data_IF_236765661703
#
_entry.id   IF_236765661703
#
_cell.length_a   1.000
_cell.length_b   1.000
_cell.length_c   1.000
_cell.angle_alpha   90.00
_cell.angle_beta   90.00
_cell.angle_gamma   90.00
#
_symmetry.space_group_name_H-M   'P 1'
#
loop_
_entity.id
_entity.type
_entity.pdbx_description
1 polymer ?
#
# COMPACT_ATOMS: atom_id res chain seq x y z
N UNK A 1 -19.17 10.53 6.65
CA UNK A 1 -20.20 9.57 6.28
C UNK A 1 -19.76 8.87 5.00
N UNK A 2 -19.68 7.62 5.26
CA UNK A 2 -19.98 6.69 3.77
C UNK A 2 -20.59 7.67 2.54
N UNK A 3 -20.28 7.47 1.30
CA UNK A 3 -20.57 8.08 0.11
C UNK A 3 -22.09 6.62 -0.35
N UNK A 4 -23.30 7.42 -0.41
CA UNK A 4 -24.33 6.61 -0.69
C UNK A 4 -24.29 5.02 -2.41
N UNK A 5 -24.15 4.06 -1.71
CA UNK A 5 -23.52 2.75 -2.55
C UNK A 5 -22.50 2.22 -2.65
N UNK A 6 -21.31 2.65 -1.87
CA UNK A 6 -19.98 2.43 -1.31
C UNK A 6 -20.29 1.24 -0.45
N UNK A 7 -20.19 -0.31 -1.00
CA UNK A 7 -19.63 -1.31 -0.52
C UNK A 7 -18.99 -1.38 0.47
N UNK A 8 -18.75 -0.80 1.54
CA UNK A 8 -17.49 -1.14 2.52
C UNK A 8 -16.86 -2.50 2.65
N UNK A 9 -15.85 -2.50 2.47
CA UNK A 9 -14.88 -4.48 3.16
C UNK A 9 -15.13 -4.35 4.75
N UNK A 10 -15.54 -5.22 5.35
CA UNK A 10 -15.89 -5.60 6.73
C UNK A 10 -14.49 -6.66 7.01
N UNK A 11 -13.35 -5.85 7.65
CA UNK A 11 -12.61 -6.90 8.05
C UNK A 11 -13.00 -8.59 8.88
N UNK A 12 -13.83 -8.02 10.25
CA UNK A 12 -14.30 -9.14 11.07
C UNK A 12 -15.55 -8.76 11.05
N UNK A 13 -16.74 -8.83 10.52
CA UNK A 13 -18.12 -9.14 10.83
C UNK A 13 -18.51 -9.13 11.96
N UNK A 14 -18.40 -9.75 13.03
CA UNK A 14 -18.87 -10.57 14.77
C UNK A 14 -17.81 -9.49 15.35
N UNK A 15 -16.84 -8.48 14.86
CA UNK A 15 -16.34 -7.22 15.82
C UNK A 15 -16.09 -6.32 14.82
N UNK A 16 -16.99 -5.50 13.94
CA UNK A 16 -17.11 -4.17 12.94
C UNK A 16 -15.76 -3.15 13.38
N UNK A 17 -15.43 -2.64 13.59
CA UNK A 17 -14.12 -1.45 13.29
C UNK A 17 -14.84 -0.36 13.00
N UNK A 18 -14.43 1.13 14.28
CA UNK A 18 -15.06 2.12 14.29
C UNK A 18 -14.39 2.47 12.86
N UNK A 19 -15.60 3.53 12.31
CA UNK A 19 -15.55 4.32 11.38
C UNK A 19 -13.92 5.18 11.32
N UNK A 20 -13.47 5.51 10.12
CA UNK A 20 -11.92 6.48 9.90
C UNK A 20 -12.81 7.87 10.42
N UNK A 21 -12.36 8.11 11.66
CA UNK A 21 -12.41 9.64 11.78
C UNK A 21 -11.34 10.48 11.06
N UNK A 22 -11.86 10.90 9.61
CA UNK A 22 -10.53 11.87 8.70
C UNK A 22 -11.76 12.52 8.23
N UNK A 23 -12.07 13.60 8.00
CA UNK A 23 -12.76 14.60 6.91
C UNK A 23 -12.44 14.09 5.59
N UNK A 24 -11.32 13.95 4.85
CA UNK A 24 -11.19 14.01 3.52
C UNK A 24 -11.50 12.53 3.08
N UNK A 25 -12.00 11.54 3.93
CA UNK A 25 -11.69 9.52 4.05
C UNK A 25 -13.46 9.49 3.04
N UNK A 26 -14.40 10.64 3.30
CA UNK A 26 -15.41 9.85 2.56
C UNK A 26 -15.20 10.92 1.08
N UNK A 27 -14.56 11.62 0.91
CA UNK A 27 -14.33 12.16 -0.69
C UNK A 27 -13.39 11.61 -1.34
N UNK A 28 -12.02 11.27 -0.70
CA UNK A 28 -11.64 10.06 -1.44
C UNK A 28 -12.01 8.87 -1.70
N UNK A 29 -12.87 7.95 -1.26
CA UNK A 29 -13.45 6.92 -1.26
C UNK A 29 -14.76 7.05 -2.70
N UNK A 30 -15.28 8.34 -2.92
CA UNK A 30 -16.20 9.49 -3.93
C UNK A 30 -15.44 9.17 -5.30
N UNK A 31 -13.91 10.19 -5.01
CA UNK A 31 -13.21 10.13 -5.65
C UNK A 31 -12.28 8.65 -6.59
N UNK A 32 -11.98 8.01 -5.92
CA UNK A 32 -11.88 6.07 -6.02
C UNK A 32 -13.15 5.74 -7.02
N UNK A 33 -13.96 5.99 -6.72
CA UNK A 33 -15.23 5.56 -7.77
C UNK A 33 -15.53 5.82 -9.27
N UNK A 34 -14.68 7.21 -9.41
CA UNK A 34 -14.59 7.94 -10.74
C UNK A 34 -13.63 8.02 -10.53
N UNK A 35 -12.15 7.42 -10.25
CA UNK A 35 -10.72 7.83 -10.84
C UNK A 35 -10.35 6.61 -11.93
N UNK A 36 -10.56 5.97 -12.26
CA UNK A 36 -10.42 4.74 -13.27
C UNK A 36 -9.00 4.94 -13.92
N UNK A 37 -8.42 4.66 -12.16
CA UNK A 37 -7.15 4.20 -12.10
C UNK A 37 -6.32 5.89 -12.25
N UNK A 38 -6.56 6.49 -12.28
CA UNK A 38 -5.96 7.77 -12.30
C UNK A 38 -5.69 8.56 -10.99
N UNK A 39 -4.51 8.61 -10.49
CA UNK A 39 -4.21 9.33 -9.23
C UNK A 39 -4.59 10.50 -9.01
N UNK A 40 -4.77 11.31 -10.26
CA UNK A 40 -5.41 13.27 -9.91
C UNK A 40 -6.37 13.59 -9.15
N UNK A 41 -7.60 12.80 -9.33
CA UNK A 41 -8.87 13.05 -8.22
C UNK A 41 -8.19 13.08 -7.06
N UNK A 42 -7.35 12.14 -6.95
CA UNK A 42 -7.23 11.73 -5.09
C UNK A 42 -6.12 12.46 -4.54
N UNK A 43 -5.55 13.15 -5.66
CA UNK A 43 -4.60 14.18 -5.04
C UNK A 43 -4.72 15.52 -4.96
N UNK A 44 -5.72 15.24 -5.95
CA UNK A 44 -6.44 16.94 -5.57
C UNK A 44 -6.84 16.79 -3.98
N UNK A 45 -7.94 16.08 -3.74
CA UNK A 45 -8.62 15.54 -2.55
C UNK A 45 -7.46 16.11 -1.31
N UNK A 46 -6.32 14.92 -1.60
CA UNK A 46 -5.21 14.86 -0.24
C UNK A 46 -4.30 16.42 -0.34
N UNK A 47 -4.02 17.10 -1.52
CA UNK A 47 -3.60 18.44 -1.10
C UNK A 47 -4.87 19.80 -0.51
N UNK A 48 -5.99 19.50 -1.15
CA UNK A 48 -6.99 20.32 -0.57
C UNK A 48 -6.87 20.53 1.07
N UNK A 49 -6.57 19.29 1.73
CA UNK A 49 -7.16 18.77 3.30
C UNK A 49 -5.49 19.50 3.99
N UNK A 50 -5.42 19.77 4.75
CA UNK A 50 -4.64 20.30 5.58
C UNK A 50 -4.16 19.71 6.87
N UNK A 51 -4.90 18.88 7.21
CA UNK A 51 -4.75 17.51 8.23
C UNK A 51 -4.15 16.55 8.26
N UNK A 52 -3.53 16.85 9.23
CA UNK A 52 -2.52 15.18 9.31
C UNK A 52 -3.41 14.71 8.86
N UNK A 53 -2.59 13.51 8.06
CA UNK A 53 -3.67 12.13 7.59
C UNK A 53 -3.67 11.21 8.80
N UNK A 54 -4.51 10.32 8.83
CA UNK A 54 -4.53 8.92 9.99
C UNK A 54 -3.24 8.17 9.82
N UNK A 55 -3.11 7.91 11.07
CA UNK A 55 -1.59 7.37 10.99
C UNK A 55 -1.70 6.13 11.84
N UNK A 56 -1.16 4.81 11.55
CA UNK A 56 -1.84 2.84 12.10
C UNK A 56 -1.23 3.17 14.30
N UNK A 57 -1.29 2.44 14.41
CA UNK A 57 -0.59 2.27 16.18
C UNK A 57 -1.36 3.43 16.86
N UNK A 58 -2.58 4.20 17.02
CA UNK A 58 -3.21 4.67 17.54
C UNK A 58 -4.57 5.05 18.16
N UNK A 59 -4.82 3.44 18.29
CA UNK A 59 -6.10 3.23 18.96
C UNK A 59 -7.45 2.93 17.65
N UNK A 60 -7.47 2.83 16.52
CA UNK A 60 -7.93 2.52 15.32
C UNK A 60 -7.21 2.01 13.85
N UNK A 61 -6.22 1.02 14.30
CA UNK A 61 -5.83 0.49 13.36
C UNK A 61 -7.12 0.03 12.18
N UNK A 62 -7.91 -1.04 13.25
CA UNK A 62 -8.79 -1.98 12.20
C UNK A 62 -9.47 -1.04 11.37
N UNK A 63 -9.77 0.01 12.02
CA UNK A 63 -11.01 1.31 11.04
C UNK A 63 -9.92 1.87 9.64
N UNK A 64 -8.48 2.17 9.96
CA UNK A 64 -8.03 2.28 8.81
C UNK A 64 -7.32 1.12 7.68
N UNK A 65 -7.43 0.30 8.11
CA UNK A 65 -7.01 -0.77 7.40
C UNK A 65 -8.35 -1.44 6.53
N UNK A 66 -9.16 -1.12 7.22
CA UNK A 66 -10.95 -1.32 6.55
C UNK A 66 -11.21 -0.66 5.69
N UNK A 67 -10.75 0.88 5.91
CA UNK A 67 -10.62 1.86 5.16
C UNK A 67 -9.85 1.57 3.77
N UNK A 68 -8.61 1.57 3.99
CA UNK A 68 -7.75 1.33 2.99
C UNK A 68 -8.40 0.01 1.90
N UNK A 69 -8.62 -1.33 2.66
CA UNK A 69 -9.03 -2.40 1.78
C UNK A 69 -10.66 -2.03 1.32
N UNK A 70 -11.80 -1.37 1.66
CA UNK A 70 -12.65 -0.37 1.10
C UNK A 70 -12.27 0.53 -0.25
N UNK A 71 -10.99 1.44 -0.27
CA UNK A 71 -10.83 1.87 -1.62
C UNK A 71 -10.26 0.94 -2.68
N UNK A 72 -9.29 0.12 -2.21
CA UNK A 72 -8.90 -0.77 -2.87
C UNK A 72 -9.41 -1.62 -3.57
N UNK A 73 -10.70 -1.76 -3.01
CA UNK A 73 -11.61 -2.81 -3.95
C UNK A 73 -12.71 -2.14 -4.46
N UNK A 74 -12.82 -0.97 -4.64
CA UNK A 74 -13.03 0.27 -5.80
C UNK A 74 -11.81 0.45 -7.02
N UNK A 75 -10.57 1.02 -6.28
CA UNK A 75 -9.57 0.86 -7.53
C UNK A 75 -8.09 1.36 -6.75
N UNK A 76 -7.19 0.12 -7.13
CA UNK A 76 -6.23 -0.42 -6.45
C UNK A 76 -5.18 0.73 -6.92
N UNK A 77 -5.35 1.44 -8.08
CA UNK A 77 -4.23 2.82 -8.34
C UNK A 77 -4.93 3.91 -7.31
N UNK A 78 -6.26 4.25 -6.72
CA UNK A 78 -6.45 4.59 -5.60
C UNK A 78 -5.49 4.53 -4.33
N UNK A 79 -6.28 3.43 -3.92
CA UNK A 79 -5.36 2.87 -2.94
C UNK A 79 -3.63 3.01 -2.85
N UNK A 80 -3.17 2.79 -4.01
CA UNK A 80 -1.16 2.96 -4.22
C UNK A 80 -1.61 4.37 -4.27
N UNK A 81 -1.83 5.22 -4.79
CA UNK A 81 -1.85 6.99 -4.61
C UNK A 81 -1.89 7.59 -3.09
N UNK A 82 -3.21 6.49 -2.18
CA UNK A 82 -2.99 7.37 -0.75
C UNK A 82 -2.26 6.33 0.39
N UNK A 83 -1.93 5.28 -0.37
CA UNK A 83 -1.43 4.46 0.82
C UNK A 83 0.25 4.82 1.39
N UNK A 84 1.09 5.13 -0.26
CA UNK A 84 2.50 5.94 1.13
C UNK A 84 2.32 7.18 1.64
N UNK A 85 1.35 8.19 0.85
CA UNK A 85 0.80 9.34 1.66
C UNK A 85 0.28 8.90 3.14
N UNK A 86 -0.12 8.41 3.45
CA UNK A 86 -0.17 7.72 4.85
C UNK A 86 0.74 7.31 5.91
N UNK A 87 1.59 6.58 4.72
CA UNK A 87 2.68 5.79 5.30
C UNK A 87 3.99 6.55 5.91
N UNK A 88 3.90 8.27 4.96
CA UNK A 88 4.52 9.70 5.39
C UNK A 88 4.48 10.08 5.98
N UNK A 89 3.19 10.19 6.60
CA UNK A 89 2.70 10.67 7.72
C UNK A 89 3.32 9.85 9.25
N UNK A 90 2.69 8.37 9.03
CA UNK A 90 3.51 7.77 9.98
C UNK A 90 4.64 7.88 10.46
N UNK A 91 5.34 7.77 9.47
CA UNK A 91 6.89 7.99 9.25
C UNK A 91 7.48 9.06 9.91
N UNK A 92 7.10 10.47 9.40
CA UNK A 92 7.37 11.71 9.82
C UNK A 92 6.78 11.67 11.77
N UNK A 93 5.70 11.34 11.94
CA UNK A 93 5.51 11.60 13.47
C UNK A 93 5.98 10.58 14.29
N UNK A 94 6.19 9.63 13.75
CA UNK A 94 7.66 8.36 14.57
C UNK A 94 8.85 8.87 14.88
N UNK A 95 8.89 9.88 13.51
CA UNK A 95 10.52 10.63 13.56
C UNK A 95 10.48 11.91 14.60
N UNK A 96 9.62 12.40 15.46
CA UNK A 96 9.52 13.48 15.75
C UNK A 96 8.64 14.96 14.79
N UNK A 97 8.89 14.54 13.41
CA UNK A 97 8.93 15.48 12.51
C UNK A 97 7.31 16.02 12.02
N UNK A 98 6.95 17.53 12.08
CA UNK A 98 5.52 17.83 11.65
C UNK A 98 5.06 17.65 10.63
N UNK A 99 3.37 17.19 9.94
CA UNK A 99 3.25 17.30 9.07
C UNK A 99 3.29 18.25 8.61
N UNK A 100 3.91 18.65 7.31
CA UNK A 100 3.01 19.88 6.55
C UNK A 100 1.90 20.28 5.80
N UNK A 101 1.27 21.05 6.01
CA UNK A 101 -0.11 21.41 5.46
C UNK A 101 -0.29 21.30 3.86
N UNK A 102 -1.38 20.65 3.16
CA UNK A 102 -1.60 21.03 2.10
C UNK A 102 -0.29 20.30 1.04
N UNK A 103 0.36 19.12 1.48
CA UNK A 103 1.29 18.73 0.94
C UNK A 103 0.99 17.21 -0.03
N UNK A 104 1.37 16.10 -0.48
CA UNK A 104 1.35 15.22 -1.23
C UNK A 104 2.50 14.42 -1.14
N UNK A 105 2.55 13.24 -0.98
CA UNK A 105 3.76 12.49 -0.30
C UNK A 105 3.64 10.80 -0.97
N UNK A 106 4.98 10.47 -1.83
CA UNK A 106 5.52 9.42 -1.71
C UNK A 106 6.78 8.76 -0.82
N UNK A 107 6.77 7.83 -0.54
CA UNK A 107 7.90 6.86 0.26
C UNK A 107 8.55 5.93 -0.73
N UNK A 108 9.67 6.32 -1.01
CA UNK A 108 10.52 5.50 -1.78
C UNK A 108 11.97 4.82 -1.09
N UNK A 109 11.72 3.52 -0.70
CA UNK A 109 12.69 3.00 0.02
C UNK A 109 13.17 1.54 -0.71
N UNK A 110 12.48 1.20 -1.72
CA UNK A 110 13.21 0.23 -2.60
C UNK A 110 14.38 0.38 -3.26
N UNK A 111 15.57 -0.40 -3.48
CA UNK A 111 16.89 -0.60 -4.38
C UNK A 111 17.54 -1.72 -4.92
N UNK A 112 17.73 -0.78 -6.53
CA UNK A 112 18.11 -1.71 -7.47
C UNK A 112 19.25 -2.15 -8.01
N UNK A 113 19.64 -3.12 -8.23
CA UNK A 113 21.14 -3.61 -8.83
C UNK A 113 21.42 -2.18 -9.70
N UNK A 114 22.79 -1.59 -9.06
CA UNK A 114 23.35 -0.62 -10.22
C UNK A 114 22.67 1.06 -10.12
N UNK A 115 21.59 0.89 -9.25
CA UNK A 115 21.36 1.89 -8.83
C UNK A 115 21.27 2.24 -7.93
N UNK A 116 22.49 3.67 -7.53
CA UNK A 116 22.93 3.95 -5.61
C UNK A 116 22.55 5.15 -5.26
N UNK A 117 21.84 5.78 -4.76
CA UNK A 117 21.72 6.87 -4.45
C UNK A 117 22.15 7.22 -3.26
N UNK A 118 23.23 8.11 -2.61
CA UNK A 118 23.67 8.58 -2.06
C UNK A 118 23.54 9.58 -1.31
N UNK A 119 23.65 9.98 0.31
CA UNK A 119 23.64 11.07 0.67
C UNK A 119 24.74 11.44 1.65
N UNK A 120 25.55 12.55 1.02
CA UNK A 120 26.79 13.37 1.78
C UNK A 120 26.03 14.65 2.27
N UNK A 121 26.77 15.00 3.29
CA UNK A 121 26.74 16.47 4.20
C UNK A 121 27.79 17.72 3.44
N UNK A 122 27.27 18.54 2.82
CA UNK A 122 28.16 19.62 1.98
C UNK A 122 29.11 20.42 3.35
N UNK A 123 29.66 21.71 2.90
CA UNK A 123 30.81 21.94 3.75
C UNK A 123 30.21 22.71 5.06
N UNK A 124 28.83 22.88 4.77
CA UNK A 124 27.71 23.81 5.57
C UNK A 124 26.77 22.89 6.79
N UNK A 125 27.36 21.23 6.33
CA UNK A 125 26.28 20.60 6.72
C UNK A 125 24.87 19.66 6.60
N UNK A 126 25.01 20.36 5.62
CA UNK A 126 23.46 20.12 4.86
C UNK A 126 23.33 19.04 4.17
N UNK A 127 22.76 18.05 4.38
CA UNK A 127 22.39 17.14 3.43
C UNK A 127 21.88 16.74 1.84
N UNK A 128 22.61 16.45 1.07
CA UNK A 128 22.45 16.45 -0.58
C UNK A 128 22.37 15.16 -0.94
N UNK A 129 21.43 14.62 -1.99
CA UNK A 129 21.18 13.36 -2.54
C UNK A 129 21.95 13.46 -3.40
N UNK A 130 22.60 12.40 -4.18
CA UNK A 130 23.09 12.52 -5.42
C UNK A 130 22.85 10.56 -6.03
N UNK A 131 22.58 10.66 -7.18
CA UNK A 131 21.91 9.40 -8.01
C UNK A 131 21.11 9.09 -8.13
N UNK A 132 20.64 7.99 -7.92
CA UNK A 132 19.30 7.23 -8.79
C UNK A 132 18.60 6.68 -7.63
N UNK A 133 17.27 6.74 -7.58
CA UNK A 133 16.48 6.00 -6.94
C UNK A 133 15.43 5.40 -8.04
N UNK A 134 15.12 4.05 -7.69
CA UNK A 134 14.19 3.23 -8.95
C UNK A 134 12.78 3.30 -8.10
N UNK A 135 11.60 2.91 -9.24
CA UNK A 135 10.39 3.12 -8.28
C UNK A 135 9.98 3.81 -7.57
N UNK A 136 10.08 5.40 -7.43
CA UNK A 136 9.14 6.45 -7.54
C UNK A 136 7.97 6.32 -7.82
N UNK A 137 7.13 5.90 -7.25
CA UNK A 137 5.67 5.83 -7.97
C UNK A 137 5.20 7.21 -7.49
N UNK A 138 4.60 7.78 -8.60
CA UNK A 138 4.39 9.30 -8.61
C UNK A 138 5.19 10.67 -8.49
N UNK A 139 6.33 10.74 -8.93
CA UNK A 139 7.54 11.77 -8.66
C UNK A 139 6.95 12.78 -9.06
N UNK A 140 6.60 12.41 -10.32
CA UNK A 140 6.60 13.93 -11.34
C UNK A 140 4.69 14.33 -10.76
N UNK A 141 4.30 14.09 -9.75
CA UNK A 141 2.56 14.37 -9.51
C UNK A 141 2.50 14.82 -8.15
N UNK A 142 3.71 14.37 -7.21
CA UNK A 142 4.01 14.60 -5.78
C UNK A 142 4.70 15.90 -5.53
N UNK A 143 4.36 16.69 -4.24
CA UNK A 143 5.45 17.68 -3.91
C UNK A 143 6.31 16.82 -2.97
N UNK A 144 6.43 16.10 -2.41
CA UNK A 144 6.98 15.55 -1.61
C UNK A 144 7.58 13.71 -1.40
N UNK A 145 8.65 13.80 -1.13
CA UNK A 145 8.78 12.18 -0.79
C UNK A 145 9.64 12.06 0.51
N UNK A 146 9.95 11.06 1.12
CA UNK A 146 10.15 10.29 2.02
C UNK A 146 11.16 9.36 1.34
N UNK A 147 13.07 9.53 0.91
CA UNK A 147 13.94 8.68 0.11
C UNK A 147 14.83 7.75 0.85
N UNK A 148 14.68 6.92 0.96
CA UNK A 148 16.12 6.33 1.43
C UNK A 148 17.52 6.31 0.29
N UNK A 149 18.88 6.53 1.57
CA UNK A 149 19.86 6.92 0.72
C UNK A 149 20.83 6.22 1.52
N UNK A 150 22.25 5.80 1.02
CA UNK A 150 23.10 5.19 1.64
C UNK A 150 23.81 6.62 2.34
N UNK A 151 24.59 6.47 3.56
CA UNK A 151 25.67 7.60 3.99
C UNK A 151 26.60 6.58 4.42
N UNK A 152 27.68 7.34 4.53
CA UNK A 152 29.20 6.61 5.36
C UNK A 152 28.79 5.81 6.41
N UNK A 153 27.50 6.21 7.33
CA UNK A 153 26.61 5.31 8.42
C UNK A 153 26.39 4.41 8.25
N UNK A 154 25.39 4.45 7.06
CA UNK A 154 24.66 3.53 6.44
C UNK A 154 23.41 3.92 6.09
N UNK A 155 22.79 2.98 5.95
CA UNK A 155 21.17 3.47 5.36
C UNK A 155 20.35 4.56 6.19
N UNK A 156 20.23 5.46 5.64
CA UNK A 156 19.02 6.61 6.27
C UNK A 156 18.19 6.94 4.95
N UNK A 157 16.67 7.36 5.82
CA UNK A 157 15.44 8.42 5.24
C UNK A 157 16.05 10.23 5.16
N UNK A 158 15.05 10.21 4.07
CA UNK A 158 15.49 12.05 4.07
C UNK A 158 13.86 12.36 3.58
N UNK A 159 13.75 13.23 3.81
CA UNK A 159 12.62 14.15 3.15
C UNK A 159 13.13 15.33 2.58
N UNK A 160 12.18 14.96 1.49
CA UNK A 160 12.83 15.93 -0.10
C UNK A 160 11.67 16.48 -0.58
N UNK A 161 11.87 17.78 -1.29
CA UNK A 161 10.66 18.52 -2.25
C UNK A 161 11.09 17.78 -3.74
N UNK A 162 10.05 17.32 -4.19
CA UNK A 162 10.25 16.89 -5.50
C UNK A 162 10.42 17.46 -6.82
N UNK A 163 9.83 19.27 -6.43
CA UNK A 163 9.84 20.14 -7.37
C UNK A 163 11.80 20.63 -7.16
N UNK A 164 12.35 20.30 -6.48
CA UNK A 164 13.41 21.18 -6.43
C UNK A 164 14.38 20.43 -7.89
N UNK A 165 15.17 22.15 -7.97
CA UNK A 165 16.22 21.73 -9.46
C UNK A 165 17.04 20.67 -9.68
N UNK A 166 17.20 20.10 -8.64
CA UNK A 166 18.39 18.60 -8.86
C UNK A 166 17.03 17.46 -8.93
N UNK A 167 16.04 17.42 -9.12
CA UNK A 167 15.17 16.43 -9.14
C UNK A 167 14.78 15.98 -10.54
N UNK A 168 15.18 14.97 -11.05
CA UNK A 168 14.36 14.48 -12.67
C UNK A 168 13.94 13.22 -12.65
N UNK A 169 12.84 13.06 -12.67
CA UNK A 169 11.81 12.18 -12.97
C UNK A 169 12.24 11.59 -14.11
N UNK A 170 12.46 10.30 -14.65
CA UNK A 170 12.90 9.60 -15.62
C UNK A 170 11.94 9.10 -16.41
N UNK A 171 11.63 9.77 -17.51
CA UNK A 171 10.07 9.39 -18.73
C UNK A 171 10.53 7.82 -19.23
N UNK A 172 9.22 7.13 -19.51
CA UNK A 172 9.40 5.92 -20.09
C UNK A 172 9.99 4.68 -19.57
N UNK A 173 10.00 5.22 -18.22
CA UNK A 173 10.85 3.66 -17.45
C UNK A 173 9.30 2.21 -17.12
N UNK A 174 8.49 3.45 -17.30
CA UNK A 174 7.04 2.24 -16.56
C UNK A 174 6.53 1.50 -18.08
N UNK A 175 6.57 0.41 -18.03
CA UNK A 175 5.68 -0.16 -19.14
C UNK A 175 4.75 -1.11 -18.87
N UNK A 176 4.51 -1.52 -17.10
CA UNK A 176 3.31 -2.29 -16.62
C UNK A 176 2.33 -1.85 -17.02
N UNK A 177 1.33 -2.87 -17.19
CA UNK A 177 -0.12 -3.22 -18.07
C UNK A 177 -0.97 -2.62 -16.58
N UNK A 178 -0.69 -3.40 -15.43
CA UNK A 178 -1.08 -3.43 -13.74
C UNK A 178 -0.62 -1.78 -13.56
N UNK A 179 -1.05 -1.09 -12.83
CA UNK A 179 -1.15 0.44 -12.13
C UNK A 179 -0.58 1.31 -13.35
N UNK A 180 -1.12 1.36 -14.46
CA UNK A 180 -0.35 1.89 -15.41
C UNK A 180 -0.64 3.11 -15.68
N UNK A 181 -1.47 3.80 -14.54
CA UNK A 181 -1.87 5.00 -14.51
C UNK A 181 -1.02 5.83 -13.43
N UNK A 182 0.10 4.94 -12.70
CA UNK A 182 0.39 5.37 -11.65
C UNK A 182 2.41 4.31 -11.81
N UNK A 183 2.63 5.66 -12.88
CA UNK A 183 3.57 5.28 -13.20
C UNK A 183 4.74 5.52 -11.75
N UNK A 184 6.49 4.75 -11.85
CA UNK A 184 6.67 4.07 -10.82
C UNK A 184 8.19 4.04 -11.47
N UNK A 185 8.62 4.87 -12.01
CA UNK A 185 9.99 5.05 -12.99
C UNK A 185 10.92 5.36 -11.80
N UNK A 186 12.13 5.26 -12.85
CA UNK A 186 13.50 6.46 -11.27
C UNK A 186 13.46 7.68 -11.71
N UNK A 187 14.43 8.09 -10.49
CA UNK A 187 14.13 9.43 -10.15
C UNK A 187 15.73 9.80 -9.96
N UNK A 188 16.47 10.45 -10.81
CA UNK A 188 17.69 11.52 -10.76
C UNK A 188 17.39 12.25 -9.90
N UNK A 189 18.52 12.20 -9.04
CA UNK A 189 18.96 13.50 -8.13
C UNK A 189 20.36 13.66 -8.09
N UNK A 190 20.40 15.38 -8.57
CA UNK A 190 21.76 16.24 -8.69
C UNK A 190 21.82 17.27 -7.13
N UNK A 191 22.72 16.90 -6.30
CA UNK A 191 23.19 18.06 -5.14
C UNK A 191 21.02 18.20 -4.67
N UNK A 192 20.32 17.58 -4.76
CA UNK A 192 18.99 18.04 -4.18
C UNK A 192 19.67 17.73 -1.87
N UNK A 193 19.20 19.19 -1.84
CA UNK A 193 18.84 19.33 -0.29
C UNK A 193 17.80 18.43 0.47
N UNK A 194 18.10 17.69 1.40
CA UNK A 194 17.69 17.08 1.92
C UNK A 194 17.42 16.54 3.74
N UNK A 195 16.10 17.23 4.24
CA UNK A 195 16.04 16.70 5.45
C UNK A 195 16.03 15.24 5.95
N UNK A 196 16.97 15.15 7.24
CA UNK A 196 17.03 14.25 8.07
C UNK A 196 15.81 13.23 8.27
N UNK A 197 15.76 12.12 8.58
CA UNK A 197 14.88 11.77 8.89
C UNK A 197 15.34 10.65 10.42
N UNK A 198 15.02 10.45 11.09
CA UNK A 198 15.55 9.61 12.02
C UNK A 198 16.94 9.29 11.68
N UNK A 199 18.06 8.35 12.56
CA UNK A 199 18.93 8.41 12.69
C UNK A 199 19.47 7.10 11.25
N UNK A 200 20.60 6.94 10.92
CA UNK A 200 21.21 5.60 10.03
C UNK A 200 20.17 4.58 10.65
N UNK A 201 19.76 3.52 9.60
CA UNK A 201 19.21 2.12 10.57
C UNK A 201 18.19 2.18 10.36
N UNK A 202 17.44 3.19 11.14
CA UNK A 202 16.24 3.42 12.00
C UNK A 202 14.88 3.45 11.07
N UNK A 203 14.95 3.40 9.68
CA UNK A 203 13.77 3.21 9.35
C UNK A 203 13.55 1.62 9.16
N UNK A 204 14.02 0.81 9.44
CA UNK A 204 13.62 -0.74 9.32
C UNK A 204 12.81 -1.30 10.63
N UNK A 205 14.05 -0.26 11.73
CA UNK A 205 13.79 -0.79 13.41
C UNK A 205 12.67 -0.11 14.04
N UNK A 206 11.93 0.94 13.01
CA UNK A 206 11.17 1.70 14.18
C UNK A 206 9.42 0.67 13.93
N UNK A 207 9.08 0.80 15.33
CA UNK A 207 7.56 -0.11 15.25
C UNK A 207 6.50 0.07 14.29
N UNK A 208 7.00 1.19 13.69
CA UNK A 208 5.66 1.06 12.78
C UNK A 208 6.26 0.46 11.31
N UNK A 209 7.31 0.36 10.74
CA UNK A 209 7.48 -0.77 9.39
C UNK A 209 6.91 -1.73 9.47
N UNK A 210 6.32 -2.80 10.62
CA UNK A 210 5.84 -3.93 10.29
C UNK A 210 4.32 -3.50 10.24
N UNK A 211 3.76 -2.57 11.24
CA UNK A 211 2.10 -2.05 10.97
C UNK A 211 2.19 -1.40 9.35
N UNK A 212 2.65 -0.82 8.66
CA UNK A 212 2.95 -0.42 7.41
C UNK A 212 2.78 -1.49 6.86
N UNK A 213 3.43 -1.99 6.52
CA UNK A 213 3.59 -3.36 5.72
C UNK A 213 2.04 -4.51 5.65
N UNK A 214 1.69 -4.50 6.73
CA UNK A 214 0.22 -5.00 6.89
C UNK A 214 -0.97 -4.18 6.57
N UNK A 215 -0.77 -3.13 6.42
CA UNK A 215 -1.36 -1.80 5.77
C UNK A 215 -1.46 -2.17 4.49
N UNK A 216 -0.19 -2.29 4.09
CA UNK A 216 -0.41 -2.67 2.58
C UNK A 216 -1.10 -3.65 1.81
N UNK A 217 -0.91 -4.87 2.79
CA UNK A 217 -1.69 -5.92 2.39
C UNK A 217 -3.14 -5.86 3.10
N UNK A 218 -3.64 -4.84 3.51
CA UNK A 218 -4.45 -4.62 3.90
C UNK A 218 -5.83 -3.77 1.98
N UNK A 219 -4.59 -3.44 1.41
CA UNK A 219 -4.62 -2.92 0.01
C UNK A 219 -4.89 -3.94 -0.36
N UNK A 220 -4.04 -4.93 -0.61
CA UNK A 220 -4.21 -6.34 -1.92
C UNK A 220 -5.30 -7.46 -1.11
N UNK A 221 -5.93 -7.26 0.12
CA UNK A 221 -6.85 -7.60 0.71
C UNK A 221 -8.53 -7.04 -0.36
N UNK A 222 -8.23 -5.77 -0.17
CA UNK A 222 -9.49 -5.12 -0.72
C UNK A 222 -9.40 -5.69 -1.97
N UNK A 223 -8.36 -5.49 -2.93
CA UNK A 223 -7.96 -5.89 -4.10
C UNK A 223 -8.95 -7.47 -4.70
N UNK A 224 -8.46 -8.30 -3.80
CA UNK A 224 -9.22 -9.55 -3.78
C UNK A 224 -10.51 -9.53 -3.77
N UNK A 225 -11.32 -8.79 -2.23
CA UNK A 225 -12.68 -9.16 -2.79
C UNK A 225 -13.83 -7.95 -3.60
N UNK A 226 -12.75 -7.16 -4.69
CA UNK A 226 -12.86 -6.80 -5.72
C UNK A 226 -12.94 -7.63 -6.40
N UNK A 227 -12.24 -8.76 -7.09
CA UNK A 227 -12.55 -9.96 -7.61
C UNK A 227 -13.64 -10.78 -7.12
N UNK A 228 -13.59 -10.73 -5.90
CA UNK A 228 -14.49 -11.68 -5.50
C UNK A 228 -15.95 -11.44 -5.65
N UNK A 229 -16.74 -9.90 -5.77
CA UNK A 229 -17.70 -9.02 -6.03
C UNK A 229 -18.06 -9.29 -7.35
N UNK A 230 -16.82 -9.61 -8.26
CA UNK A 230 -17.20 -9.70 -9.25
C UNK A 230 -17.58 -11.36 -10.13
N UNK A 231 -16.78 -12.47 -9.05
CA UNK A 231 -17.74 -13.74 -9.13
C UNK A 231 -18.72 -14.08 -8.52
N UNK A 232 -19.42 -13.21 -7.37
CA UNK A 232 -20.38 -12.81 -6.83
C UNK A 232 -21.34 -12.62 -7.68
N UNK A 233 -21.46 -11.21 -8.26
CA UNK A 233 -21.99 -11.09 -9.41
C UNK A 233 -22.62 -11.87 -10.60
N UNK A 234 -21.40 -12.81 -10.95
CA UNK A 234 -21.74 -13.72 -12.42
C UNK A 234 -22.69 -14.54 -11.88
N UNK A 235 -22.19 -15.25 -10.79
CA UNK A 235 -23.08 -16.19 -10.08
C UNK A 235 -24.81 -16.08 -9.68
N UNK A 236 -25.11 -14.46 -9.55
CA UNK A 236 -26.05 -13.71 -9.52
C UNK A 236 -27.04 -13.59 -11.25
N UNK A 237 -26.54 -14.16 -12.03
CA UNK A 237 -26.88 -13.66 -13.59
C UNK A 237 -27.52 -14.30 -13.99
N UNK A 238 -27.70 -16.04 -13.61
CA UNK A 238 -28.22 -17.56 -14.10
C UNK A 238 -28.23 -18.28 -12.55
N UNK A 239 -28.94 -19.23 -12.57
CA UNK A 239 -28.80 -20.16 -11.05
C UNK A 239 -27.81 -20.65 -11.54
N UNK A 240 -26.89 -20.24 -10.43
CA UNK A 240 -25.78 -21.26 -10.34
C UNK A 240 -25.69 -22.60 -9.68
N UNK A 241 -24.35 -23.49 -10.70
CA UNK A 241 -24.82 -25.03 -10.91
C UNK A 241 -23.66 -25.09 -9.64
N UNK A 242 -23.46 -26.66 -8.95
CA UNK A 242 -22.46 -26.85 -8.03
C UNK A 242 -21.03 -26.17 -8.26
N UNK A 243 -20.67 -26.71 -9.19
CA UNK A 243 -19.50 -25.27 -9.44
C UNK A 243 -18.90 -24.15 -9.28
N UNK A 244 -19.82 -23.01 -9.67
CA UNK A 244 -20.23 -21.74 -9.27
C UNK A 244 -20.53 -21.67 -7.48
N UNK A 245 -21.48 -22.21 -7.28
CA UNK A 245 -21.23 -22.85 -5.48
C UNK A 245 -20.02 -22.91 -5.03
N UNK A 246 -19.31 -24.12 -5.08
CA UNK A 246 -17.88 -23.98 -4.86
C UNK A 246 -16.86 -22.50 -4.60
N UNK A 247 -16.65 -22.11 -5.66
CA UNK A 247 -16.23 -21.25 -6.16
C UNK A 247 -16.36 -20.12 -5.32
N UNK A 248 -17.49 -19.91 -4.87
CA UNK A 248 -17.87 -18.76 -3.98
C UNK A 248 -17.69 -19.47 -2.52
N UNK A 249 -18.05 -20.33 -2.33
CA UNK A 249 -17.49 -21.05 -0.87
C UNK A 249 -16.05 -21.26 -0.28
N UNK A 250 -15.54 -21.22 -1.60
CA UNK A 250 -13.96 -21.11 -1.81
C UNK A 250 -13.45 -20.16 -1.43
N UNK A 251 -14.01 -19.05 -2.32
CA UNK A 251 -13.51 -17.44 -2.07
C UNK A 251 -14.18 -17.07 -1.09
N UNK A 252 -15.43 -16.77 -0.08
CA UNK A 252 -15.62 -16.53 0.99
C UNK A 252 -14.65 -17.36 2.02
N UNK A 253 -14.25 -18.57 2.09
CA UNK A 253 -13.39 -19.22 2.96
C UNK A 253 -12.05 -18.43 3.03
N UNK A 254 -11.60 -17.92 1.98
CA UNK A 254 -10.02 -17.49 1.84
C UNK A 254 -10.07 -15.92 2.51
N UNK A 255 -11.24 -15.09 2.24
CA UNK A 255 -11.42 -13.68 2.14
C UNK A 255 -11.85 -13.51 3.98
N UNK A 256 -12.37 -14.06 4.33
CA UNK A 256 -13.07 -14.91 5.85
C UNK A 256 -11.86 -14.82 6.55
N UNK A 257 -10.82 -16.02 6.55
CA UNK A 257 -9.46 -16.17 6.97
C UNK A 257 -8.42 -14.98 6.75
N UNK A 258 -8.34 -13.93 5.87
CA UNK A 258 -7.80 -12.82 5.56
C UNK A 258 -8.26 -11.48 6.16
N UNK A 259 -9.63 -11.81 6.43
CA UNK A 259 -10.41 -10.37 6.97
C UNK A 259 -9.40 -10.57 8.50
N UNK A 260 -10.07 -11.88 9.19
CA UNK A 260 -9.77 -12.27 10.49
C UNK A 260 -8.15 -11.76 10.80
N UNK A 261 -7.17 -12.34 9.72
CA UNK A 261 -5.36 -12.55 10.17
C UNK A 261 -5.60 -10.71 10.33
N UNK A 262 -6.04 -9.74 9.49
CA UNK A 262 -6.19 -8.04 9.50
C UNK A 262 -6.62 -7.66 10.26
N UNK A 263 -7.67 -8.21 11.13
CA UNK A 263 -8.44 -7.93 12.12
C UNK A 263 -7.84 -8.04 13.57
N UNK A 264 -6.91 -9.51 14.19
CA UNK A 264 -6.30 -9.85 14.59
C UNK A 264 -5.09 -9.30 14.74
N UNK A 265 -4.36 -8.81 13.62
CA UNK A 265 -3.51 -7.77 13.94
C UNK A 265 -3.53 -5.98 14.33
N UNK A 266 -4.40 -6.04 14.29
CA UNK A 266 -5.07 -4.54 14.21
C UNK A 266 -4.98 -3.88 15.85
N UNK A 267 -5.29 -5.03 16.77
CA UNK A 267 -4.82 -4.70 18.61
C UNK A 267 -3.46 -4.94 18.70
N UNK A 268 -2.73 -5.85 18.22
CA UNK A 268 -1.28 -5.83 18.31
C UNK A 268 -0.61 -4.43 18.03
N UNK A 269 -0.95 -4.29 16.59
CA UNK A 269 -0.58 -2.46 16.05
C UNK A 269 -0.81 -1.40 16.99
N UNK A 270 -2.17 -1.17 17.60
CA UNK A 270 -2.41 -0.40 18.43
C UNK A 270 -1.86 -0.04 19.75
N UNK A 271 -1.66 -1.35 20.49
CA UNK A 271 -0.68 -1.72 21.64
C UNK A 271 0.95 -1.73 21.31
N UNK A 272 1.33 -1.30 20.00
CA UNK A 272 2.84 -1.42 19.58
C UNK A 272 3.63 -2.56 20.04
N UNK A 273 2.72 -3.63 19.78
CA UNK A 273 3.19 -4.84 19.74
C UNK A 273 3.45 -5.90 18.74
N UNK A 274 3.15 -4.98 17.53
CA UNK A 274 2.65 -5.83 15.69
C UNK A 274 4.29 -5.85 15.98
N UNK A 275 4.83 -7.18 15.40
CA UNK A 275 6.78 -7.76 15.05
C UNK A 275 6.71 -7.59 13.57
N UNK A 276 7.80 -7.24 13.09
CA UNK A 276 8.20 -8.01 11.59
C UNK A 276 7.78 -9.62 10.87
N UNK A 277 7.79 -10.48 12.18
CA UNK A 277 7.05 -12.15 11.89
C UNK A 277 5.70 -11.72 11.96
N UNK A 278 5.16 -11.27 12.98
CA UNK A 278 3.48 -10.78 12.34
C UNK A 278 3.05 -10.12 11.25
N UNK A 279 3.81 -8.86 10.92
CA UNK A 279 3.58 -8.41 9.26
C UNK A 279 4.01 -9.42 8.39
N UNK A 280 5.43 -10.54 8.47
CA UNK A 280 5.15 -11.93 7.33
C UNK A 280 4.52 -12.50 7.48
N UNK A 281 3.69 -13.16 8.39
CA UNK A 281 2.68 -14.16 8.79
C UNK A 281 1.59 -13.61 7.88
N UNK A 282 0.77 -12.58 7.93
CA UNK A 282 -0.27 -11.78 7.75
C UNK A 282 -0.05 -11.27 6.24
N UNK A 283 0.91 -10.72 5.66
CA UNK A 283 1.17 -10.28 4.73
C UNK A 283 1.33 -11.44 3.58
N UNK A 284 1.73 -12.46 4.16
CA UNK A 284 2.10 -13.93 3.48
C UNK A 284 0.74 -14.95 2.62
N UNK A 285 0.34 -14.91 4.43
CA UNK A 285 -1.41 -15.59 4.05
C UNK A 285 -2.35 -14.18 3.37
N UNK A 286 -2.25 -12.77 3.32
CA UNK A 286 -3.19 -12.40 2.14
C UNK A 286 -2.69 -12.44 0.63
N UNK A 287 -1.04 -12.38 0.59
CA UNK A 287 -0.63 -12.83 -0.82
C UNK A 287 -0.96 -13.81 -1.63
N UNK A 288 -1.18 -15.02 -0.44
CA UNK A 288 -1.46 -16.78 -1.34
C UNK A 288 -3.05 -16.33 -1.47
N UNK A 289 -3.70 -15.71 -0.49
CA UNK A 289 -5.11 -15.22 -0.73
C UNK A 289 -5.57 -14.77 -2.37
N UNK A 290 -5.01 -13.76 -2.33
CA UNK A 290 -4.85 -12.65 -3.54
C UNK A 290 -4.20 -13.48 -4.51
N UNK A 291 -2.95 -14.33 -4.90
CA UNK A 291 -2.95 -15.27 -5.91
C UNK A 291 -3.56 -16.18 -6.05
N UNK A 292 -4.87 -17.08 -5.23
CA UNK A 292 -5.85 -18.03 -5.52
C UNK A 292 -6.55 -17.42 -6.28
N UNK A 293 -6.97 -16.46 -5.61
CA UNK A 293 -8.30 -15.29 -6.21
C UNK A 293 -8.24 -15.03 -8.10
N UNK A 294 -6.80 -14.33 -7.70
CA UNK A 294 -6.14 -14.34 -9.32
C UNK A 294 -6.38 -15.31 -10.63
N UNK A 295 -6.43 -16.45 -9.71
CA UNK A 295 -6.52 -17.81 -10.46
C UNK A 295 -7.50 -17.86 -10.81
N UNK A 296 -7.88 -18.47 -9.75
CA UNK A 296 -9.67 -18.58 -9.63
C UNK A 296 -10.91 -17.72 -10.05
N UNK A 297 -10.82 -16.24 -10.29
CA UNK A 297 -11.91 -15.87 -10.74
C UNK A 297 -12.34 -15.72 -12.23
N UNK A 298 -10.81 -16.20 -12.76
CA UNK A 298 -11.30 -15.82 -14.46
C UNK A 298 -11.08 -17.71 -14.63
N UNK A 299 -11.04 -17.99 -14.40
CA UNK A 299 -11.48 -19.97 -14.46
C UNK A 299 -12.94 -19.72 -14.53
N UNK A 300 -13.60 -19.41 -12.71
CA UNK A 300 -14.70 -19.36 -12.88
C UNK A 300 -15.85 -18.67 -13.74
N UNK A 301 -15.13 -17.48 -14.17
CA UNK A 301 -16.54 -16.38 -15.21
C UNK A 301 -16.14 -16.45 -16.26
N UNK A 302 -14.88 -17.36 -16.56
CA UNK A 302 -14.37 -16.86 -18.13
C UNK A 302 -14.18 -16.24 -18.85
N UNK A 303 -13.61 -15.65 -20.27
CA UNK A 303 -12.73 -14.17 -20.55
C UNK A 303 -13.80 -13.17 -20.17
N UNK A 304 -15.12 -13.03 -20.17
CA UNK A 304 -16.21 -12.00 -20.14
C UNK A 304 -15.83 -10.74 -19.17
N UNK A 305 -15.58 -10.95 -18.07
CA UNK A 305 -15.33 -10.27 -17.16
C UNK A 305 -14.17 -9.59 -17.73
N UNK A 306 -12.85 -9.88 -17.96
CA UNK A 306 -11.65 -9.96 -18.48
C UNK A 306 -11.69 -8.74 -20.12
N UNK A 307 -12.38 -8.79 -20.83
CA UNK A 307 -12.35 -8.46 -21.65
C UNK A 307 -13.70 -7.33 -22.30
N UNK A 308 -15.16 -7.40 -21.14
CA UNK A 308 -15.83 -6.84 -21.17
C UNK A 308 -16.39 -5.72 -19.65
N UNK A 309 -15.47 -5.87 -18.35
CA UNK A 309 -15.35 -4.85 -18.09
C UNK A 309 -14.13 -4.70 -17.58
N UNK A 310 -14.24 -3.24 -17.70
CA UNK A 310 -12.88 -2.18 -18.10
C UNK A 310 -12.49 -2.42 -16.17
N UNK A 311 -13.38 -2.14 -15.44
CA UNK A 311 -12.93 -1.80 -13.99
C UNK A 311 -12.21 -3.59 -13.47
N UNK A 312 -12.87 -4.22 -13.72
CA UNK A 312 -12.18 -5.58 -13.41
C UNK A 312 -10.53 -5.86 -14.03
N UNK A 313 -11.33 -5.62 -15.72
CA UNK A 313 -9.76 -6.21 -16.32
C UNK A 313 -8.93 -5.13 -15.24
N UNK A 314 -8.41 -4.23 -15.29
CA UNK A 314 -7.89 -3.20 -14.79
C UNK A 314 -7.76 -3.92 -12.96
N UNK A 315 -8.78 -4.15 -12.34
CA UNK A 315 -8.37 -4.54 -10.80
C UNK A 315 -7.25 -6.07 -11.31
N UNK A 316 -7.59 -6.71 -12.21
CA UNK A 316 -6.74 -8.02 -12.35
C UNK A 316 -5.49 -7.36 -12.62
N UNK A 317 -5.35 -6.39 -13.36
CA UNK A 317 -4.14 -6.34 -13.64
C UNK A 317 -3.49 -5.58 -12.55
N UNK A 318 -3.60 -4.78 -12.08
CA UNK A 318 -3.32 -3.97 -10.93
C UNK A 318 -3.12 -4.84 -9.67
N UNK A 319 -3.82 -5.78 -9.29
CA UNK A 319 -3.54 -6.57 -8.08
C UNK A 319 -2.05 -7.47 -8.64
N UNK A 320 -2.09 -7.96 -9.80
CA UNK A 320 -1.32 -8.91 -10.34
C UNK A 320 0.06 -8.23 -9.92
N UNK A 321 0.69 -6.72 -10.71
CA UNK A 321 2.03 -6.22 -10.23
C UNK A 321 1.58 -5.72 -8.56
N UNK A 322 0.99 -5.46 -7.91
CA UNK A 322 0.58 -4.83 -6.83
C UNK A 322 1.33 -5.59 -5.28
N UNK A 323 0.97 -6.65 -6.05
CA UNK A 323 1.48 -7.95 -4.75
C UNK A 323 2.94 -8.22 -5.05
N UNK A 324 3.45 -7.63 -5.99
CA UNK A 324 4.82 -8.23 -6.49
C UNK A 324 5.91 -7.54 -5.44
N UNK A 325 5.35 -6.59 -4.59
CA UNK A 325 5.45 -6.23 -3.15
C UNK A 325 5.84 -7.09 -2.15
N UNK A 326 5.91 -8.19 -1.97
CA UNK A 326 5.84 -9.37 -1.25
C UNK A 326 6.57 -10.31 -2.03
N UNK A 327 7.80 -10.20 -1.70
CA UNK A 327 9.40 -11.20 -2.29
C UNK A 327 9.31 -12.75 -2.05
N UNK A 328 7.63 -13.37 -2.08
CA UNK A 328 7.42 -15.05 -2.47
C UNK A 328 8.60 -15.98 -1.14
N UNK A 329 9.07 -16.27 -1.94
CA UNK A 329 9.89 -17.59 -0.85
C UNK A 329 10.87 -16.99 0.27
N UNK A 330 11.53 -15.33 -0.24
CA UNK A 330 12.52 -14.98 0.30
C UNK A 330 11.73 -14.42 1.89
N UNK A 331 10.45 -13.71 1.65
CA UNK A 331 9.56 -13.39 2.66
C UNK A 331 9.55 -14.68 3.49
N UNK A 332 9.30 -15.92 3.12
CA UNK A 332 8.62 -17.17 3.70
C UNK A 332 9.69 -17.87 4.47
N UNK A 333 11.22 -17.64 3.79
CA UNK A 333 12.60 -17.94 4.53
C UNK A 333 12.34 -16.70 5.76
N UNK A 334 12.80 -15.50 5.27
CA UNK A 334 12.55 -14.42 6.81
C UNK A 334 11.68 -14.90 8.01
N UNK A 335 10.43 -15.48 7.40
CA UNK A 335 9.58 -16.15 8.49
C UNK A 335 9.95 -17.09 9.31
N UNK A 336 10.54 -18.01 8.50
CA UNK A 336 11.19 -19.25 9.20
C UNK A 336 11.90 -18.95 10.20
N UNK A 337 12.96 -18.21 9.49
CA UNK A 337 14.24 -17.56 10.51
C UNK A 337 13.65 -17.33 12.02
N UNK A 338 12.30 -16.57 11.64
CA UNK A 338 12.18 -16.00 12.98
C UNK A 338 11.29 -17.14 13.82
N UNK A 339 10.17 -17.76 13.24
CA UNK A 339 9.69 -18.86 13.86
C UNK A 339 10.88 -20.05 14.45
N UNK A 340 11.63 -20.38 14.17
CA UNK A 340 12.51 -20.83 14.24
C UNK A 340 13.32 -20.32 15.64
N UNK A 341 13.67 -18.75 15.43
CA UNK A 341 14.13 -18.66 16.47
C UNK A 341 13.30 -18.18 17.91
N UNK A 342 12.19 -18.45 17.79
CA UNK A 342 11.23 -18.01 18.83
C UNK A 342 10.75 -19.67 19.50
N UNK A 343 11.27 -20.54 19.13
CA UNK A 343 11.25 -21.91 19.43
C UNK A 343 9.89 -22.47 19.28
N UNK A 344 9.03 -22.32 17.88
CA UNK A 344 7.59 -22.80 17.15
C UNK A 344 7.21 -22.23 18.34
N UNK A 345 5.84 -22.14 17.81
CA UNK A 345 4.54 -21.72 18.43
C UNK A 345 3.25 -23.52 18.64
N UNK A 346 3.86 -23.94 18.01
CA UNK A 346 2.81 -25.20 18.14
C UNK A 346 3.89 -26.41 17.97
#
# INVERSE_FOLDING_TARGET
MLPEGVQTVVLNPAAPADPLDWEPAGQLLTAAEHCQGRPEPLLRVLSAHPGIPPVPGTGNTAGLWQWLATIAAIDLAAARTIEPHLDAAAILRQAGHEWPAGSTWGVYAAEAPHQLLTAEQDGEGTWQLNGTKPWCSLAGNLSRAIVSAHTAQGRRIFAVRLSDAGVEVQQGTWHSRGLAHIPSGSVHFTAVPAQPIGAAGWYLDRPGFAVGAVGVAACWFGGAVGLYRTLFASAQRREPDQLALSWLGEGHRLLHGAGLALANAAGPADAQRLDWADALTVRGHVAAVCQRLLAMVPEATGPGPLVGDDAHARRVADLGIYLRQHHGARDDAALGGKVLQAGGPW
#
